data_IF_182733186704
#
_entry.id   IF_182733186704
#
_cell.length_a   1.000
_cell.length_b   1.000
_cell.length_c   1.000
_cell.angle_alpha   90.00
_cell.angle_beta   90.00
_cell.angle_gamma   90.00
#
_symmetry.space_group_name_H-M   'P 1'
#
loop_
_entity.id
_entity.type
_entity.pdbx_description
1 polymer ?
#
# COMPACT_ATOMS: atom_id res chain seq x y z
N UNK A 1 -37.49 -6.39 5.51
CA UNK A 1 -36.28 -4.15 5.74
C UNK A 1 -36.23 -4.89 7.25
N UNK A 2 -36.34 -4.81 7.86
CA UNK A 2 -35.76 -4.79 9.30
C UNK A 2 -34.58 -5.73 8.96
N UNK A 3 -35.06 -7.23 8.85
CA UNK A 3 -33.98 -8.09 9.11
C UNK A 3 -32.78 -7.68 8.04
N UNK A 4 -32.53 -6.88 6.42
CA UNK A 4 -31.70 -6.96 5.95
C UNK A 4 -31.46 -5.59 6.37
N UNK A 5 -31.81 -4.34 7.51
CA UNK A 5 -30.81 -3.19 7.62
C UNK A 5 -30.03 -4.51 9.35
N UNK A 6 -30.49 -5.05 10.00
CA UNK A 6 -29.67 -5.91 11.00
C UNK A 6 -28.71 -6.70 10.27
N UNK A 7 -29.09 -7.15 8.97
CA UNK A 7 -27.78 -8.22 8.31
C UNK A 7 -27.08 -7.09 7.91
N UNK A 8 -27.29 -5.99 6.91
CA UNK A 8 -26.60 -4.68 6.25
C UNK A 8 -25.85 -4.43 7.51
N UNK A 9 -25.51 -4.06 8.94
CA UNK A 9 -24.63 -3.59 9.72
C UNK A 9 -23.83 -4.94 10.16
N UNK A 10 -24.39 -6.42 9.80
CA UNK A 10 -23.42 -6.86 10.22
C UNK A 10 -22.54 -7.40 8.89
N UNK A 11 -22.73 -7.05 7.94
CA UNK A 11 -22.43 -7.11 6.57
C UNK A 11 -21.36 -6.04 6.22
N UNK A 12 -21.99 -4.82 6.66
CA UNK A 12 -20.57 -3.74 6.85
C UNK A 12 -19.60 -3.89 7.19
N UNK A 13 -19.81 -4.82 8.73
CA UNK A 13 -18.62 -4.95 9.40
C UNK A 13 -17.48 -5.58 8.87
N UNK A 14 -18.02 -6.78 7.98
CA UNK A 14 -17.57 -7.78 7.53
C UNK A 14 -16.59 -6.84 6.17
N UNK A 15 -17.87 -6.39 5.54
CA UNK A 15 -17.29 -5.54 4.15
C UNK A 15 -16.04 -4.55 4.58
N UNK A 16 -16.60 -4.00 5.38
CA UNK A 16 -15.06 -3.00 5.49
C UNK A 16 -13.62 -3.49 5.60
N UNK A 17 -14.27 -4.99 6.33
CA UNK A 17 -12.32 -5.39 6.47
C UNK A 17 -11.95 -6.21 4.90
N UNK A 18 -13.26 -6.91 4.43
CA UNK A 18 -12.98 -7.40 3.15
C UNK A 18 -12.73 -6.04 1.58
N UNK A 19 -13.26 -4.82 1.88
CA UNK A 19 -12.87 -4.08 0.98
C UNK A 19 -11.52 -3.41 1.19
N UNK A 20 -10.85 -3.57 2.49
CA UNK A 20 -9.40 -2.95 2.91
C UNK A 20 -8.92 -4.08 2.20
N UNK A 21 -8.96 -5.16 2.44
CA UNK A 21 -8.23 -5.91 2.44
C UNK A 21 -8.30 -6.35 0.03
N UNK A 22 -9.54 -6.24 0.11
CA UNK A 22 -9.39 -5.77 -1.83
C UNK A 22 -8.31 -4.66 -2.32
N UNK A 23 -8.70 -3.75 -1.50
CA UNK A 23 -8.40 -2.26 -2.45
C UNK A 23 -6.54 -2.62 -1.80
N UNK A 24 -6.38 -2.95 -1.05
CA UNK A 24 -5.09 -2.86 -0.88
C UNK A 24 -3.99 -4.09 -1.12
N UNK A 25 -5.05 -5.21 -1.65
CA UNK A 25 -4.36 -6.19 -2.56
C UNK A 25 -4.28 -5.78 -3.91
N UNK A 26 -5.26 -4.71 -4.55
CA UNK A 26 -5.59 -4.11 -5.83
C UNK A 26 -3.87 -3.40 -5.68
N UNK A 27 -4.04 -2.94 -4.71
CA UNK A 27 -3.25 -1.33 -4.79
C UNK A 27 -1.48 -1.87 -5.04
N UNK A 28 -1.17 -3.31 -4.21
CA UNK A 28 0.01 -4.00 -4.21
C UNK A 28 0.17 -4.63 -5.28
N UNK A 29 -1.00 -5.48 -6.02
CA UNK A 29 -0.77 -5.47 -7.47
C UNK A 29 -0.12 -4.45 -8.67
N UNK A 30 -1.24 -3.54 -8.49
CA UNK A 30 -0.49 -2.34 -8.74
C UNK A 30 0.65 -1.93 -8.57
N UNK A 31 1.48 -1.47 -7.53
CA UNK A 31 2.58 -1.01 -7.28
C UNK A 31 3.82 -2.31 -7.72
N UNK A 32 3.15 -3.41 -7.87
CA UNK A 32 4.39 -4.85 -8.37
C UNK A 32 4.45 -4.77 -10.31
N UNK A 33 3.27 -4.14 -10.88
CA UNK A 33 3.39 -4.20 -12.00
C UNK A 33 4.69 -2.70 -12.71
N UNK A 34 4.22 -1.55 -11.39
CA UNK A 34 4.98 -0.67 -11.91
C UNK A 34 6.38 -0.51 -11.62
N UNK A 35 6.78 -1.60 -10.64
CA UNK A 35 7.76 -2.02 -10.06
C UNK A 35 8.52 -2.65 -11.12
N UNK A 36 8.11 -3.70 -11.99
CA UNK A 36 8.14 -4.55 -12.87
C UNK A 36 8.32 -3.99 -14.59
N UNK A 37 7.62 -2.78 -14.51
CA UNK A 37 7.97 -1.60 -15.84
C UNK A 37 8.91 -1.05 -15.61
N UNK A 38 9.49 -0.66 -14.55
CA UNK A 38 10.28 -0.09 -14.16
C UNK A 38 11.97 -0.73 -14.37
N UNK A 39 11.83 -1.87 -14.49
CA UNK A 39 12.94 -2.57 -14.32
C UNK A 39 13.37 -2.60 -12.59
N UNK A 40 12.91 -2.58 -11.36
CA UNK A 40 13.01 -2.40 -10.39
C UNK A 40 13.20 -3.74 -9.80
N UNK A 41 14.01 -4.38 -9.14
CA UNK A 41 14.33 -5.63 -8.54
C UNK A 41 13.32 -5.71 -6.71
N UNK A 42 12.07 -6.79 -6.48
CA UNK A 42 11.54 -6.74 -5.98
C UNK A 42 11.07 -8.26 -5.48
N UNK A 43 10.55 -8.70 -4.18
CA UNK A 43 10.21 -9.86 -3.69
C UNK A 43 9.10 -9.67 -2.83
N UNK A 44 7.71 -10.77 -2.95
CA UNK A 44 6.47 -10.74 -2.02
C UNK A 44 7.25 -11.84 -0.73
N UNK A 45 8.09 -11.70 -0.11
CA UNK A 45 8.37 -12.89 1.16
C UNK A 45 7.02 -13.19 1.90
N UNK A 46 6.11 -12.61 2.06
CA UNK A 46 4.61 -12.94 2.61
C UNK A 46 3.48 -12.33 1.61
N UNK A 47 2.28 -13.00 2.52
CA UNK A 47 1.02 -12.59 1.54
C UNK A 47 1.25 -10.73 2.31
N UNK A 48 0.54 -10.05 1.40
CA UNK A 48 0.88 -8.67 1.77
C UNK A 48 1.41 -7.90 2.01
N UNK A 49 3.13 -8.83 1.67
CA UNK A 49 4.70 -7.52 2.01
C UNK A 49 4.97 -7.69 0.49
N UNK A 50 5.56 -6.62 -0.22
CA UNK A 50 6.37 -6.20 -1.25
C UNK A 50 7.67 -5.50 -0.48
N UNK A 51 8.63 -6.13 -1.08
CA UNK A 51 10.44 -5.51 -0.58
C UNK A 51 11.07 -5.31 -1.91
N UNK A 52 10.79 -3.59 -1.74
CA UNK A 52 11.63 -3.12 -3.27
C UNK A 52 13.57 -3.70 -2.64
N UNK A 53 14.34 -4.55 -3.82
CA UNK A 53 15.77 -3.66 -3.33
C UNK A 53 16.28 -3.01 -3.94
N UNK A 54 17.31 -1.98 -3.89
CA UNK A 54 18.34 -1.01 -4.41
C UNK A 54 19.89 -1.47 -4.83
N UNK A 55 20.25 -0.93 -5.32
CA UNK A 55 21.76 -1.23 -5.83
C UNK A 55 22.69 -1.14 -4.92
N UNK A 56 22.25 -0.23 -3.85
CA UNK A 56 22.90 -0.07 -2.51
C UNK A 56 22.67 -0.72 -1.39
N UNK A 57 21.78 -1.91 -2.04
CA UNK A 57 21.28 -2.53 -0.90
C UNK A 57 20.05 -2.24 0.60
N UNK A 58 19.70 -0.90 0.23
CA UNK A 58 18.79 -0.26 0.85
C UNK A 58 17.43 -1.09 0.62
N UNK A 59 16.61 -1.04 0.94
CA UNK A 59 14.87 -1.71 0.91
C UNK A 59 13.72 -0.37 1.07
N UNK A 60 12.79 -0.72 0.34
CA UNK A 60 11.61 -0.05 0.65
C UNK A 60 10.76 -1.24 1.08
N UNK A 61 9.98 -1.24 1.80
CA UNK A 61 8.98 -2.20 2.59
C UNK A 61 7.31 -1.73 2.22
N UNK A 62 6.95 -2.46 1.73
CA UNK A 62 5.12 -2.29 1.87
C UNK A 62 4.73 -3.20 2.40
N UNK A 63 3.30 -2.77 3.25
CA UNK A 63 3.04 -3.80 4.27
C UNK A 63 1.15 -3.67 4.11
N UNK A 64 0.39 -4.42 3.96
CA UNK A 64 -0.63 -4.96 4.08
C UNK A 64 -0.65 -4.72 5.67
N UNK A 65 -1.44 -3.32 6.45
CA UNK A 65 -1.59 -3.64 8.15
C UNK A 65 -3.16 -4.13 8.07
N UNK A 66 -3.34 -5.38 8.38
CA UNK A 66 -4.94 -5.45 8.50
C UNK A 66 -5.46 -4.91 9.74
N UNK A 67 -4.71 -5.01 11.22
CA UNK A 67 -5.37 -4.34 12.21
C UNK A 67 -5.33 -2.90 11.99
N UNK A 68 -4.69 -2.24 11.48
CA UNK A 68 -4.82 -0.76 11.39
C UNK A 68 -5.87 -0.53 9.99
N UNK A 69 -6.07 -0.93 9.30
CA UNK A 69 -6.62 -1.08 7.86
C UNK A 69 -5.84 -0.13 7.52
N UNK A 70 -4.30 -0.09 7.52
CA UNK A 70 -3.55 0.87 6.34
C UNK A 70 -2.33 -0.18 6.23
N UNK A 71 -1.51 0.61 5.17
CA UNK A 71 -0.74 0.08 4.07
C UNK A 71 0.53 0.88 5.11
N UNK A 72 1.36 0.14 5.16
CA UNK A 72 2.59 0.97 5.72
C UNK A 72 3.81 0.87 4.99
N UNK A 73 4.69 1.84 4.83
CA UNK A 73 6.07 1.97 4.00
C UNK A 73 6.66 1.98 4.83
N UNK A 74 8.00 1.42 4.79
CA UNK A 74 9.36 1.65 5.25
C UNK A 74 10.51 1.79 4.24
N UNK A 75 11.28 2.69 4.63
CA UNK A 75 12.23 3.02 3.95
C UNK A 75 13.32 3.69 4.31
N UNK A 76 14.44 3.99 3.84
CA UNK A 76 15.58 4.39 4.14
C UNK A 76 15.31 5.88 5.06
N UNK A 77 14.05 6.97 4.53
CA UNK A 77 14.30 7.99 4.97
C UNK A 77 13.23 7.95 6.43
N UNK A 78 12.75 6.80 6.55
CA UNK A 78 11.51 6.49 7.43
C UNK A 78 10.89 5.51 7.46
N UNK A 79 9.31 5.73 8.41
CA UNK A 79 8.43 5.03 7.81
C UNK A 79 7.09 5.68 8.05
N UNK A 80 6.04 5.04 6.83
CA UNK A 80 5.04 6.51 6.37
C UNK A 80 3.75 5.18 6.92
N UNK A 81 2.96 5.65 7.18
CA UNK A 81 1.43 5.40 7.12
C UNK A 81 0.29 5.56 6.68
N UNK A 82 -0.43 4.96 5.56
CA UNK A 82 -1.71 5.49 4.89
C UNK A 82 -2.71 4.84 5.14
N UNK A 83 -3.40 5.63 4.99
CA UNK A 83 -5.14 5.02 5.45
C UNK A 83 -5.93 5.40 4.07
N UNK A 84 -7.04 4.59 3.73
CA UNK A 84 -7.68 4.80 2.38
C UNK A 84 -8.74 6.18 2.98
N UNK A 85 -8.51 6.50 1.88
CA UNK A 85 -9.54 7.77 1.57
C UNK A 85 -9.80 8.48 0.03
N UNK A 86 -11.18 8.06 -0.23
CA UNK A 86 -11.58 9.13 -1.55
C UNK A 86 -11.01 7.84 -2.76
N UNK A 87 -11.02 6.83 -2.81
CA UNK A 87 -10.69 5.60 -3.42
C UNK A 87 -8.62 5.44 -3.32
N UNK A 88 -8.37 6.00 -2.74
CA UNK A 88 -6.70 5.97 -2.41
C UNK A 88 -6.36 5.73 -1.50
N UNK A 89 -5.29 6.49 -1.21
CA UNK A 89 -4.68 6.04 0.08
C UNK A 89 -3.90 7.68 0.78
N UNK A 90 -3.77 8.10 1.43
CA UNK A 90 -3.01 9.08 2.25
C UNK A 90 -2.40 8.96 3.21
N UNK A 91 -1.14 9.45 3.36
CA UNK A 91 -0.07 9.94 4.64
C UNK A 91 -0.79 9.99 5.87
N UNK A 92 -1.12 9.42 6.78
CA UNK A 92 -1.55 9.98 8.34
C UNK A 92 -1.33 11.45 9.04
N UNK A 93 -0.24 11.47 8.20
CA UNK A 93 0.80 12.90 8.92
C UNK A 93 0.43 14.28 7.86
N UNK A 94 0.71 13.83 6.56
CA UNK A 94 0.85 15.00 6.14
C UNK A 94 -0.27 15.05 4.78
N UNK A 95 -1.04 13.72 5.04
CA UNK A 95 -1.89 14.04 3.60
C UNK A 95 -1.48 13.44 2.07
N UNK A 96 0.24 13.28 2.04
CA UNK A 96 0.37 12.93 0.47
C UNK A 96 0.00 11.73 0.62
N UNK A 97 -0.27 11.87 -0.86
CA UNK A 97 -0.89 10.37 -1.64
C UNK A 97 0.35 9.18 -1.74
N UNK A 98 -0.32 8.01 -1.37
CA UNK A 98 0.62 7.17 -1.52
C UNK A 98 1.84 6.88 -2.76
N UNK A 99 1.00 7.01 -3.95
CA UNK A 99 1.91 6.84 -5.43
C UNK A 99 2.96 7.91 -5.37
N UNK A 100 2.25 9.22 -4.62
CA UNK A 100 3.15 10.15 -4.63
C UNK A 100 4.43 10.14 -3.89
N UNK A 101 3.97 9.42 -2.89
CA UNK A 101 5.03 9.28 -2.00
C UNK A 101 6.35 8.31 -1.92
N UNK A 102 5.54 6.92 -2.92
CA UNK A 102 6.53 5.79 -3.77
C UNK A 102 7.38 6.70 -4.70
N UNK A 103 6.87 7.38 -5.35
CA UNK A 103 7.63 7.89 -6.56
C UNK A 103 9.23 8.53 -6.19
N UNK A 104 8.68 9.82 -4.94
CA UNK A 104 9.90 10.29 -4.37
C UNK A 104 11.30 9.31 -3.19
N UNK A 105 10.54 8.09 -3.21
CA UNK A 105 11.08 7.21 -1.93
C UNK A 105 12.00 6.41 -3.29
N UNK A 106 11.82 6.10 -4.43
CA UNK A 106 12.36 5.24 -5.10
C UNK A 106 13.33 6.02 -5.46
N UNK A 107 13.41 6.98 -6.10
CA UNK A 107 14.00 8.46 -6.90
C UNK A 107 15.21 8.58 -5.46
N UNK A 108 14.91 8.82 -4.38
CA UNK A 108 15.53 9.03 -3.51
C UNK A 108 16.91 8.20 -3.01
N UNK A 109 16.27 6.61 -3.71
CA UNK A 109 17.20 5.37 -3.21
C UNK A 109 18.13 4.93 -4.23
N UNK A 110 17.80 5.63 -5.40
CA UNK A 110 18.48 5.28 -6.61
C UNK A 110 17.60 4.67 -7.47
N UNK A 111 16.84 4.22 -7.48
CA UNK A 111 16.01 3.72 -8.63
C UNK A 111 15.47 4.07 -9.48
N UNK A 112 15.63 5.67 -10.09
CA UNK A 112 14.96 6.07 -10.94
C UNK A 112 13.67 6.52 -10.83
N UNK A 113 13.26 7.03 -12.04
CA UNK A 113 11.19 7.41 -12.29
C UNK A 113 10.84 5.87 -12.47
N UNK A 114 9.50 6.05 -11.47
CA UNK A 114 8.33 4.68 -11.78
C UNK A 114 7.16 5.66 -11.83
N UNK A 115 6.10 5.28 -12.46
CA UNK A 115 4.98 5.26 -12.69
C UNK A 115 4.33 4.43 -12.30
N UNK A 116 3.33 5.06 -11.42
CA UNK A 116 2.49 4.35 -11.17
C UNK A 116 0.54 4.45 -11.64
#
# INVERSE_FOLDING_TARGET
MREMLARDTMTQIESSEAEFNQAANATLAHIEQALEDADLDFETPADGILEVEFDDGSKIIINRHGVAREIWVAARSGGFHFKPQNGGWVDTKDGTLLYDKLVALVAAQGGGAVHF
#
